data_IF_653937689511
#
_entry.id   IF_653937689511
#
_cell.length_a   1.000
_cell.length_b   1.000
_cell.length_c   1.000
_cell.angle_alpha   90.00
_cell.angle_beta   90.00
_cell.angle_gamma   90.00
#
_symmetry.space_group_name_H-M   'P 1'
#
loop_
_entity.id
_entity.type
_entity.pdbx_description
1 polymer ?
#
# COMPACT_ATOMS: atom_id res chain seq x y z
N UNK A 1 15.27 15.03 -17.14
CA UNK A 1 16.48 14.10 -17.00
C UNK A 1 15.62 13.02 -16.19
N UNK A 2 16.31 11.60 -16.05
CA UNK A 2 15.67 10.94 -14.80
C UNK A 2 16.18 10.85 -13.56
N UNK A 3 17.12 12.05 -13.08
CA UNK A 3 16.84 12.79 -11.83
C UNK A 3 15.34 13.70 -11.44
N UNK A 4 15.17 14.66 -12.23
CA UNK A 4 13.44 15.42 -12.31
C UNK A 4 12.49 14.20 -12.20
N UNK A 5 12.99 12.84 -13.05
CA UNK A 5 11.82 11.97 -12.90
C UNK A 5 11.87 11.46 -11.41
N UNK A 6 12.80 11.19 -10.69
CA UNK A 6 12.51 10.70 -9.37
C UNK A 6 12.02 12.13 -8.72
N UNK A 7 12.20 13.33 -8.60
CA UNK A 7 11.90 14.59 -7.63
C UNK A 7 10.12 14.33 -8.12
N UNK A 8 10.09 13.81 -9.25
CA UNK A 8 8.14 14.22 -9.86
C UNK A 8 7.68 12.84 -8.98
N UNK A 9 8.62 12.04 -9.06
CA UNK A 9 8.03 10.62 -8.38
C UNK A 9 7.81 11.01 -7.33
N UNK A 10 8.74 11.45 -6.25
CA UNK A 10 8.30 11.79 -5.01
C UNK A 10 7.90 12.95 -4.50
N UNK A 11 7.81 13.72 -4.93
CA UNK A 11 6.60 14.89 -5.00
C UNK A 11 5.23 14.48 -5.43
N UNK A 12 4.48 13.88 -6.29
CA UNK A 12 3.24 12.63 -5.90
C UNK A 12 3.22 11.55 -4.95
N UNK A 13 4.28 10.57 -4.50
CA UNK A 13 4.24 10.05 -3.60
C UNK A 13 3.85 11.13 -2.40
N UNK A 14 4.55 11.95 -1.94
CA UNK A 14 4.48 12.87 -0.94
C UNK A 14 2.88 13.72 -0.98
N UNK A 15 2.51 13.57 -2.17
CA UNK A 15 1.21 14.52 -2.23
C UNK A 15 0.18 13.19 -1.64
N UNK A 16 0.39 12.02 -2.30
CA UNK A 16 -0.77 11.20 -2.08
C UNK A 16 -0.97 10.89 -0.35
N UNK A 17 0.45 10.51 0.34
CA UNK A 17 0.66 10.60 1.69
C UNK A 17 0.13 11.53 2.60
N UNK A 18 0.29 13.08 2.14
CA UNK A 18 -0.34 14.16 2.59
C UNK A 18 -1.85 14.10 2.89
N UNK A 19 -2.48 13.59 1.65
CA UNK A 19 -3.81 13.62 1.22
C UNK A 19 -4.53 11.81 2.30
N UNK A 20 -3.48 11.03 2.12
CA UNK A 20 -3.97 10.28 2.88
C UNK A 20 -4.36 10.22 4.32
N UNK A 21 -3.44 11.23 5.14
CA UNK A 21 -3.58 11.68 6.35
C UNK A 21 -4.57 12.40 6.73
N UNK A 22 -5.64 12.76 5.80
CA UNK A 22 -6.72 13.64 6.02
C UNK A 22 -7.93 12.65 7.12
N UNK A 23 -7.99 12.92 8.47
CA UNK A 23 -8.98 12.24 9.05
C UNK A 23 -10.71 12.37 9.30
N UNK A 24 -11.55 11.28 9.24
CA UNK A 24 -13.41 11.51 9.32
C UNK A 24 -13.59 12.49 10.25
N UNK A 25 -13.59 13.66 10.05
CA UNK A 25 -14.11 14.33 11.30
C UNK A 25 -15.63 13.75 11.98
N UNK A 26 -16.37 13.14 11.59
CA UNK A 26 -17.35 12.41 12.18
C UNK A 26 -16.94 11.82 13.20
N UNK A 27 -15.74 11.06 12.80
CA UNK A 27 -15.58 9.81 13.92
C UNK A 27 -14.66 10.44 15.03
N UNK A 28 -14.20 11.70 15.01
CA UNK A 28 -13.50 12.27 16.40
C UNK A 28 -13.76 11.98 17.31
N UNK A 29 -12.86 11.90 18.69
CA UNK A 29 -12.80 11.69 19.95
C UNK A 29 -12.97 12.84 20.56
N UNK A 30 -13.56 13.18 21.98
CA UNK A 30 -13.44 14.31 22.82
C UNK A 30 -11.91 14.20 23.15
N UNK A 31 -11.24 13.15 23.25
CA UNK A 31 -9.49 12.61 23.14
C UNK A 31 -8.57 13.13 22.15
N UNK A 32 -8.78 13.11 20.53
CA UNK A 32 -8.36 14.09 19.50
C UNK A 32 -8.22 15.11 19.04
N UNK A 33 -8.64 15.69 20.28
CA UNK A 33 -8.32 17.54 20.46
C UNK A 33 -9.58 17.95 19.56
N UNK A 34 -9.00 19.25 19.53
CA UNK A 34 -10.63 20.35 19.06
C UNK A 34 -10.91 19.72 17.73
N UNK A 35 -12.13 19.87 17.80
CA UNK A 35 -12.79 20.04 15.85
C UNK A 35 -11.90 20.78 15.36
N UNK A 36 -11.95 22.46 15.17
CA UNK A 36 -11.86 23.47 14.63
C UNK A 36 -10.21 23.21 14.61
N UNK A 37 -9.44 22.92 15.08
CA UNK A 37 -8.05 22.44 14.73
C UNK A 37 -8.36 21.26 13.81
N UNK A 38 -8.77 19.99 13.68
CA UNK A 38 -8.95 19.22 13.28
C UNK A 38 -9.03 19.72 11.64
N UNK A 39 -10.32 20.57 11.63
CA UNK A 39 -10.52 20.65 10.21
C UNK A 39 -9.82 21.95 9.48
N UNK A 40 -9.19 22.36 10.62
CA UNK A 40 -7.76 23.13 9.83
C UNK A 40 -6.96 22.52 9.14
N UNK A 41 -5.96 21.48 9.92
CA UNK A 41 -5.32 20.39 9.53
C UNK A 41 -5.87 19.91 8.32
N UNK A 42 -6.88 19.22 8.02
CA UNK A 42 -7.32 18.98 7.04
C UNK A 42 -7.59 19.49 5.80
N UNK A 43 -8.13 21.24 6.06
CA UNK A 43 -7.76 21.94 4.96
C UNK A 43 -6.55 22.38 4.34
N UNK A 44 -5.61 22.64 5.22
CA UNK A 44 -3.76 22.79 5.02
C UNK A 44 -3.43 21.46 4.63
N UNK A 45 -3.79 19.76 4.85
CA UNK A 45 -3.23 18.39 4.22
C UNK A 45 -3.85 18.40 2.84
N UNK A 46 -5.19 18.91 2.46
CA UNK A 46 -5.64 19.05 1.26
C UNK A 46 -4.91 20.03 0.15
N UNK A 47 -4.82 21.37 0.43
CA UNK A 47 -4.06 22.55 -0.26
C UNK A 47 -2.74 21.66 -0.25
N UNK A 48 -1.73 21.17 1.01
CA UNK A 48 -0.95 20.86 0.55
C UNK A 48 -0.18 19.81 -0.52
N UNK A 49 -1.13 18.59 -0.31
CA UNK A 49 -1.52 17.89 -1.37
C UNK A 49 -1.37 18.42 -2.55
N UNK A 50 -2.67 19.22 -2.86
CA UNK A 50 -2.84 20.07 -4.00
C UNK A 50 -1.27 21.35 -4.86
N UNK A 51 -1.24 21.57 -4.03
CA UNK A 51 0.27 22.07 -4.40
C UNK A 51 1.26 21.08 -4.32
N UNK A 52 2.13 20.37 -3.58
CA UNK A 52 2.71 19.02 -4.35
C UNK A 52 2.30 18.46 -5.56
N UNK A 53 1.11 17.61 -5.78
CA UNK A 53 0.92 17.70 -7.18
C UNK A 53 0.76 18.65 -8.26
N UNK A 54 0.21 19.68 -8.13
CA UNK A 54 0.55 20.65 -8.88
C UNK A 54 2.01 20.96 -9.91
N UNK A 55 2.93 20.77 -8.63
CA UNK A 55 4.26 21.28 -8.81
C UNK A 55 4.87 20.09 -9.55
N UNK A 56 4.71 18.38 -8.91
CA UNK A 56 4.69 17.54 -9.68
C UNK A 56 4.56 17.59 -11.61
N UNK A 57 3.27 17.90 -11.99
CA UNK A 57 2.67 17.84 -13.01
C UNK A 57 3.27 19.47 -13.82
N UNK A 58 3.89 19.65 -13.30
CA UNK A 58 4.64 21.59 -14.00
C UNK A 58 5.55 20.99 -13.99
N UNK A 59 6.53 19.96 -13.62
CA UNK A 59 7.84 19.65 -13.80
C UNK A 59 7.65 18.43 -14.74
N UNK A 60 6.67 17.72 -14.83
CA UNK A 60 6.53 16.83 -15.71
C UNK A 60 6.14 16.64 -17.21
N UNK A 61 5.35 17.91 -17.26
CA UNK A 61 5.83 18.95 -18.60
C UNK A 61 6.56 19.20 -18.86
N UNK A 62 7.52 19.46 -18.19
CA UNK A 62 8.82 20.56 -18.16
C UNK A 62 9.52 19.28 -19.09
N UNK A 63 10.26 17.85 -18.78
CA UNK A 63 10.23 16.94 -19.17
C UNK A 63 9.72 16.61 -21.40
N UNK A 64 9.12 17.23 -21.19
CA UNK A 64 8.64 17.18 -22.71
C UNK A 64 9.04 16.08 -23.14
N UNK A 65 8.22 14.86 -22.74
CA UNK A 65 8.46 13.42 -23.49
C UNK A 65 6.65 13.08 -22.81
N UNK A 66 6.15 13.31 -24.23
CA UNK A 66 4.50 12.65 -24.20
C UNK A 66 4.34 11.32 -23.14
N UNK A 67 5.41 10.36 -23.49
CA UNK A 67 5.24 9.30 -23.22
C UNK A 67 5.10 8.54 -21.71
N UNK A 68 6.44 9.77 -21.36
CA UNK A 68 6.79 9.77 -19.60
C UNK A 68 5.41 10.02 -18.90
N UNK A 69 5.10 11.45 -19.48
CA UNK A 69 3.87 12.32 -19.08
C UNK A 69 2.42 10.94 -18.73
N UNK A 70 2.48 10.15 -20.12
CA UNK A 70 1.26 9.27 -20.29
C UNK A 70 1.08 7.98 -18.97
N UNK A 71 2.63 7.37 -18.67
CA UNK A 71 3.11 6.86 -17.71
C UNK A 71 2.91 7.02 -16.13
N UNK A 72 3.04 8.47 -16.12
CA UNK A 72 3.14 9.03 -14.90
C UNK A 72 1.28 9.96 -13.93
N UNK A 73 1.00 10.20 -15.58
CA UNK A 73 -0.43 10.64 -15.40
C UNK A 73 -1.38 9.32 -15.14
N UNK A 74 -1.14 8.08 -15.73
CA UNK A 74 -1.99 6.70 -15.20
C UNK A 74 -1.43 6.47 -14.12
N UNK A 75 0.03 6.18 -13.64
CA UNK A 75 0.09 6.09 -12.38
C UNK A 75 -0.59 6.94 -11.37
N UNK A 76 -0.98 8.37 -11.39
CA UNK A 76 -1.69 9.04 -11.08
C UNK A 76 -3.40 8.35 -10.95
N UNK A 77 -3.98 8.14 -11.98
CA UNK A 77 -5.14 7.13 -11.83
C UNK A 77 -5.13 6.16 -11.06
N UNK A 78 -4.07 5.21 -11.14
CA UNK A 78 -3.98 4.13 -10.37
C UNK A 78 -4.40 4.04 -8.66
N UNK A 79 -3.20 5.53 -8.74
CA UNK A 79 -3.35 5.66 -7.26
C UNK A 79 -4.52 5.61 -6.90
N UNK A 80 -5.29 7.42 -7.14
CA UNK A 80 -6.78 7.37 -6.80
C UNK A 80 -7.54 6.32 -6.91
N UNK A 81 -7.19 5.16 -8.03
CA UNK A 81 -8.46 4.44 -7.83
C UNK A 81 -8.30 3.70 -6.87
N UNK A 82 -6.88 3.49 -6.71
CA UNK A 82 -6.65 1.85 -5.01
C UNK A 82 -6.84 2.97 -3.61
N UNK A 83 -6.82 4.20 -3.75
CA UNK A 83 -7.73 4.95 -2.33
C UNK A 83 -9.02 4.68 -2.22
N UNK A 84 -9.58 4.80 -3.32
CA UNK A 84 -11.10 4.82 -3.49
C UNK A 84 -11.55 3.43 -2.91
N UNK A 85 -10.97 2.13 -3.53
CA UNK A 85 -11.15 0.90 -3.47
C UNK A 85 -11.08 0.53 -1.57
N UNK A 86 -9.37 1.77 -1.06
CA UNK A 86 -9.65 1.29 0.37
C UNK A 86 -10.42 1.61 0.82
N UNK A 87 -11.14 3.12 0.37
CA UNK A 87 -12.50 4.00 1.12
C UNK A 87 -13.65 3.59 1.20
N UNK A 88 -14.30 3.11 -0.41
CA UNK A 88 -15.58 2.55 -0.77
C UNK A 88 -16.21 2.21 -0.11
N UNK A 89 -15.80 0.89 0.87
CA UNK A 89 -16.15 0.07 1.41
C UNK A 89 -16.50 -0.02 2.55
N UNK A 90 -16.04 0.63 3.24
CA UNK A 90 -16.46 1.84 4.64
C UNK A 90 -18.18 1.61 4.88
N UNK A 91 -18.89 1.55 3.61
CA UNK A 91 -19.97 2.75 3.78
C UNK A 91 -21.18 1.61 3.77
N UNK A 92 -21.07 0.28 3.63
CA UNK A 92 -21.97 -0.69 3.74
C UNK A 92 -22.06 -0.59 5.60
N UNK A 93 -23.19 -0.05 6.31
CA UNK A 93 -22.74 -0.23 8.02
C UNK A 93 -23.12 -1.19 8.48
N UNK A 94 -22.58 -2.44 8.23
CA UNK A 94 -22.43 -3.29 8.89
C UNK A 94 -21.39 -4.86 8.55
N UNK A 95 -20.41 -4.08 7.86
CA UNK A 95 -19.37 -5.01 7.34
C UNK A 95 -17.94 -5.34 8.58
N UNK A 96 -17.37 -6.17 9.00
CA UNK A 96 -16.36 -6.13 9.64
C UNK A 96 -15.43 -5.99 9.12
N UNK A 97 -15.22 -6.64 8.14
CA UNK A 97 -14.17 -6.61 6.86
C UNK A 97 -14.92 -6.63 5.37
N UNK A 98 -13.82 -6.66 4.30
CA UNK A 98 -14.51 -6.57 3.06
C UNK A 98 -13.98 -7.92 2.84
N UNK A 99 -15.43 -8.30 2.01
CA UNK A 99 -14.90 -9.73 0.67
C UNK A 99 -14.21 -9.63 -0.17
N UNK A 100 -12.72 -9.41 -0.01
CA UNK A 100 -11.46 -9.52 -0.41
C UNK A 100 -10.92 -10.86 -0.78
N UNK A 101 -10.70 -11.41 -1.66
CA UNK A 101 -9.69 -12.43 -1.77
C UNK A 101 -8.34 -12.09 -2.39
N UNK A 102 -7.24 -12.48 -2.58
CA UNK A 102 -6.05 -12.53 -2.26
C UNK A 102 -5.71 -11.98 -4.15
N UNK A 103 -6.55 -12.08 -4.66
CA UNK A 103 -6.62 -11.60 -6.08
C UNK A 103 -7.18 -10.31 -6.34
N UNK A 104 -7.70 -10.06 -5.74
CA UNK A 104 -8.99 -8.37 -5.36
C UNK A 104 -7.21 -7.71 -4.79
N UNK A 105 -6.70 -8.36 -3.68
CA UNK A 105 -5.95 -7.72 -2.42
C UNK A 105 -4.90 -7.32 -3.36
N UNK A 106 -4.48 -8.30 -4.35
CA UNK A 106 -2.86 -7.87 -5.13
C UNK A 106 -3.05 -6.68 -6.15
N UNK A 107 -4.72 -6.44 -6.82
CA UNK A 107 -5.16 -5.61 -7.37
C UNK A 107 -5.35 -4.51 -6.78
N UNK A 108 -5.68 -4.00 -5.78
CA UNK A 108 -5.62 -2.52 -4.96
C UNK A 108 -4.45 -1.97 -4.29
N UNK A 109 -3.74 -3.13 -4.57
CA UNK A 109 -2.45 -2.96 -3.20
C UNK A 109 -1.32 -2.28 -4.75
N UNK A 110 -1.48 -3.21 -5.99
CA UNK A 110 -1.09 -2.69 -6.61
C UNK A 110 -1.35 -1.27 -7.55
N UNK A 111 -2.35 -0.97 -7.76
CA UNK A 111 -3.04 0.23 -7.64
C UNK A 111 -2.62 1.44 -6.52
N UNK A 112 -2.53 0.74 -5.23
CA UNK A 112 -2.55 1.77 -3.98
C UNK A 112 -0.98 2.08 -3.90
N UNK A 113 -0.35 1.17 -4.01
CA UNK A 113 1.20 1.13 -3.42
C UNK A 113 2.62 0.86 -4.31
N UNK A 114 2.02 -0.03 -5.47
CA UNK A 114 2.88 -0.57 -6.60
C UNK A 114 2.96 0.77 -7.73
N UNK A 115 1.45 1.32 -8.28
CA UNK A 115 2.03 1.55 -9.80
C UNK A 115 2.92 2.77 -9.93
N UNK A 116 3.14 3.29 -8.43
CA UNK A 116 3.53 4.71 -9.18
C UNK A 116 5.11 4.30 -9.28
N UNK A 117 5.92 3.21 -8.32
CA UNK A 117 7.01 2.72 -8.46
C UNK A 117 7.08 2.43 -9.61
N UNK A 118 6.40 0.79 -10.14
CA UNK A 118 6.45 0.27 -11.07
C UNK A 118 6.62 1.41 -12.82
N UNK A 119 5.83 1.98 -12.42
CA UNK A 119 5.70 3.32 -13.56
C UNK A 119 6.63 4.25 -14.00
N UNK A 120 7.29 4.56 -12.70
CA UNK A 120 8.28 5.38 -12.73
C UNK A 120 9.87 5.14 -13.01
N UNK A 121 10.23 3.51 -12.54
CA UNK A 121 11.34 2.66 -12.99
C UNK A 121 10.91 2.39 -14.45
N UNK A 122 9.69 2.36 -15.07
CA UNK A 122 9.50 2.28 -16.70
C UNK A 122 10.16 3.43 -17.51
N UNK A 123 9.39 4.52 -16.77
CA UNK A 123 9.53 6.11 -17.63
C UNK A 123 10.45 6.41 -17.64
N UNK A 124 11.83 6.30 -16.09
CA UNK A 124 13.26 6.22 -16.33
C UNK A 124 13.80 5.46 -17.63
N UNK A 125 13.65 4.22 -18.05
CA UNK A 125 14.29 3.86 -19.29
C UNK A 125 13.73 3.97 -20.49
N UNK A 126 12.50 4.57 -20.33
CA UNK A 126 11.78 5.72 -21.61
C UNK A 126 12.92 6.98 -21.98
N UNK A 127 13.40 7.33 -20.55
CA UNK A 127 13.93 8.99 -20.76
C UNK A 127 15.75 8.36 -21.14
N UNK A 128 15.52 7.35 -21.03
CA UNK A 128 17.11 6.48 -21.70
C UNK A 128 17.06 6.34 -22.62
N UNK A 129 16.13 6.32 -23.53
CA UNK A 129 15.65 5.33 -24.45
C UNK A 129 15.98 4.25 -24.71
N UNK A 130 16.05 3.35 -23.96
CA UNK A 130 15.88 1.65 -24.02
C UNK A 130 14.37 1.39 -24.90
N UNK A 131 14.43 -0.09 -25.24
CA UNK A 131 13.64 -0.61 -25.92
C UNK A 131 12.54 -0.81 -24.95
N UNK A 132 11.23 -1.53 -25.25
CA UNK A 132 9.85 -1.22 -24.64
C UNK A 132 10.47 -2.62 -23.39
N UNK A 133 11.28 -3.98 -23.95
CA UNK A 133 11.30 -4.59 -23.49
C UNK A 133 12.14 -3.94 -22.50
N UNK A 134 13.22 -3.80 -22.39
CA UNK A 134 13.95 -2.78 -21.07
C UNK A 134 13.22 -2.33 -20.01
N UNK A 135 12.49 -1.55 -20.83
CA UNK A 135 11.06 -0.88 -20.25
C UNK A 135 9.93 -1.60 -19.14
N UNK A 136 9.83 -2.66 -19.89
CA UNK A 136 8.75 -3.97 -18.86
C UNK A 136 9.52 -4.08 -18.16
N UNK A 137 11.02 -4.79 -18.24
CA UNK A 137 11.46 -5.25 -17.24
C UNK A 137 11.86 -4.31 -15.86
N UNK A 138 12.13 -2.84 -16.28
CA UNK A 138 11.79 -2.07 -15.10
C UNK A 138 10.84 -2.36 -14.54
N UNK A 139 9.55 -1.48 -15.30
CA UNK A 139 7.89 -1.95 -14.45
C UNK A 139 8.16 -3.29 -13.86
N UNK A 140 8.47 -4.33 -13.93
CA UNK A 140 8.09 -5.50 -13.45
C UNK A 140 9.10 -5.39 -11.98
N UNK A 141 10.20 -4.97 -12.10
CA UNK A 141 11.09 -4.48 -10.89
C UNK A 141 10.42 -3.83 -10.29
N UNK A 142 10.23 -2.55 -10.20
CA UNK A 142 9.35 -1.71 -9.29
C UNK A 142 7.96 -2.03 -9.00
N UNK A 143 7.66 -2.85 -9.92
CA UNK A 143 5.99 -3.62 -9.27
C UNK A 143 6.33 -4.79 -8.63
N UNK A 144 7.28 -5.95 -8.63
CA UNK A 144 7.40 -6.64 -7.46
C UNK A 144 8.18 -6.49 -6.39
N UNK A 145 9.50 -5.43 -6.72
CA UNK A 145 10.07 -5.05 -5.08
C UNK A 145 9.18 -4.02 -4.43
N UNK A 146 7.43 -3.19 -4.68
CA UNK A 146 6.84 -2.54 -4.16
C UNK A 146 5.62 -3.41 -3.35
N UNK A 147 5.50 -4.21 -4.10
CA UNK A 147 4.90 -5.36 -3.84
C UNK A 147 5.39 -6.25 -2.41
N UNK A 148 6.33 -6.72 -2.73
CA UNK A 148 7.46 -7.29 -1.39
C UNK A 148 7.30 -6.39 -0.09
N UNK A 149 7.23 -5.02 -0.55
CA UNK A 149 7.39 -4.07 0.68
C UNK A 149 6.33 -4.12 1.34
N UNK A 150 5.20 -4.48 0.72
CA UNK A 150 3.59 -4.01 1.07
C UNK A 150 3.69 -5.20 1.85
N UNK A 151 3.90 -6.02 1.13
CA UNK A 151 4.05 -7.48 2.02
C UNK A 151 4.65 -7.69 3.31
N UNK A 152 5.96 -7.12 3.19
CA UNK A 152 6.51 -6.84 4.95
C UNK A 152 6.20 -6.09 5.70
N UNK A 153 5.68 -4.98 5.25
CA UNK A 153 4.85 -4.40 6.37
C UNK A 153 3.76 -4.81 6.71
N UNK A 154 2.85 -5.43 6.29
CA UNK A 154 1.60 -6.09 6.34
C UNK A 154 1.93 -7.65 7.47
N UNK A 155 3.12 -7.91 7.37
CA UNK A 155 3.53 -9.13 8.11
C UNK A 155 3.99 -8.77 9.24
N UNK A 156 4.43 -7.42 9.58
CA UNK A 156 5.56 -6.75 10.81
C UNK A 156 4.70 -6.98 12.08
N UNK A 157 3.43 -6.94 12.08
CA UNK A 157 2.53 -7.15 13.34
C UNK A 157 2.28 -8.63 13.94
N UNK A 158 2.84 -9.66 13.17
CA UNK A 158 2.75 -10.86 13.28
C UNK A 158 4.04 -11.57 13.54
N UNK A 159 5.38 -10.74 13.21
CA UNK A 159 6.65 -11.96 13.06
C UNK A 159 7.52 -11.00 13.79
N UNK A 160 7.19 -9.51 14.47
CA UNK A 160 7.85 -8.90 15.81
C UNK A 160 7.64 -9.34 16.55
N UNK A 161 8.78 -10.19 17.59
CA UNK A 161 8.69 -10.61 19.31
C UNK A 161 8.71 -9.16 19.67
N UNK A 162 8.43 -8.55 20.09
CA UNK A 162 8.46 -6.65 21.37
C UNK A 162 7.51 -7.11 21.79
N UNK A 163 8.08 -6.82 23.17
CA UNK A 163 7.89 -6.88 24.62
C UNK A 163 7.00 -5.85 24.36
N UNK A 164 5.89 -5.80 25.30
CA UNK A 164 4.98 -5.15 25.65
C UNK A 164 3.68 -4.59 25.21
N UNK A 165 4.04 -4.14 23.61
CA UNK A 165 2.78 -3.47 22.97
C UNK A 165 2.32 -3.88 21.22
N UNK A 166 0.87 -4.73 21.73
CA UNK A 166 0.55 -5.44 20.51
C UNK A 166 0.27 -4.39 19.13
N UNK A 167 0.89 -4.60 18.11
CA UNK A 167 1.07 -3.29 16.54
C UNK A 167 -0.59 -3.88 16.90
N UNK A 168 -0.92 -2.60 15.95
CA UNK A 168 -2.24 -2.71 15.11
C UNK A 168 -2.35 -3.54 13.95
N UNK A 169 -2.90 -4.03 13.44
CA UNK A 169 -2.92 -4.29 12.20
C UNK A 169 -3.97 -4.57 11.26
N UNK A 170 -4.48 -4.39 9.94
CA UNK A 170 -5.27 -3.98 9.49
C UNK A 170 -6.49 -5.59 8.91
N UNK A 171 -7.26 -5.41 8.60
CA UNK A 171 -8.30 -6.88 8.69
C UNK A 171 -8.27 -7.23 7.17
N UNK A 172 -7.86 -5.96 6.18
CA UNK A 172 -7.47 -6.56 5.05
C UNK A 172 -5.91 -6.42 4.71
N UNK A 173 -5.09 -6.81 5.60
CA UNK A 173 -3.72 -6.62 5.40
C UNK A 173 -3.67 -8.39 4.63
N UNK A 174 -2.50 -8.55 4.02
CA UNK A 174 -2.13 -9.91 3.41
C UNK A 174 -2.12 -11.01 4.15
N UNK A 175 -1.86 -11.63 5.14
CA UNK A 175 -1.71 -12.71 6.36
C UNK A 175 -3.46 -12.87 6.84
N UNK A 176 -4.60 -11.37 6.96
CA UNK A 176 -5.44 -11.72 7.05
C UNK A 176 -6.54 -12.13 5.98
N UNK A 177 -6.59 -11.58 4.65
CA UNK A 177 -7.31 -12.09 3.61
C UNK A 177 -6.74 -13.38 3.42
N UNK A 178 -5.43 -13.75 3.35
CA UNK A 178 -5.01 -15.02 3.37
C UNK A 178 -5.67 -16.58 3.94
N UNK A 179 -5.49 -15.74 5.74
CA UNK A 179 -6.22 -16.16 6.29
C UNK A 179 -8.19 -16.91 5.85
N UNK A 180 -8.65 -15.61 5.80
CA UNK A 180 -10.05 -15.52 5.38
C UNK A 180 -10.36 -16.57 4.01
N UNK A 181 -9.29 -16.89 3.22
CA UNK A 181 -9.76 -17.26 2.72
C UNK A 181 -9.64 -18.86 2.29
N UNK A 182 -8.23 -19.17 3.44
CA UNK A 182 -8.15 -20.62 4.41
C UNK A 182 -9.18 -21.23 4.88
N UNK A 183 -9.98 -19.85 5.97
CA UNK A 183 -11.42 -20.61 6.98
C UNK A 183 -12.31 -20.77 6.21
N UNK A 184 -12.35 -19.44 5.39
CA UNK A 184 -13.74 -19.65 4.57
C UNK A 184 -14.66 -18.07 5.30
N UNK A 185 -14.90 -17.36 4.72
CA UNK A 185 -15.73 -15.77 4.48
C UNK A 185 -16.58 -16.15 5.96
N UNK A 186 -17.98 -17.06 6.08
CA UNK A 186 -18.73 -17.38 7.39
C UNK A 186 -17.53 -17.49 8.48
N UNK A 187 -16.91 -18.52 8.45
CA UNK A 187 -16.06 -18.65 9.73
C UNK A 187 -15.32 -17.88 10.26
N UNK A 188 -14.42 -16.82 9.31
CA UNK A 188 -13.74 -15.71 9.60
C UNK A 188 -14.48 -14.56 9.76
N UNK A 189 -16.24 -14.02 9.22
CA UNK A 189 -16.55 -13.49 9.86
C UNK A 189 -17.34 -13.64 11.75
N UNK A 190 -17.64 -14.81 12.02
CA UNK A 190 -17.80 -15.49 13.14
C UNK A 190 -16.87 -15.41 14.23
N UNK A 191 -15.91 -15.16 13.72
CA UNK A 191 -14.39 -15.46 14.29
C UNK A 191 -14.56 -14.44 14.78
N UNK A 192 -14.19 -12.86 13.64
CA UNK A 192 -14.05 -11.38 14.15
C UNK A 192 -15.09 -11.09 15.13
N UNK A 193 -16.52 -11.88 15.04
CA UNK A 193 -17.42 -10.86 15.69
C UNK A 193 -17.90 -11.87 17.26
N UNK A 194 -16.97 -12.81 17.20
CA UNK A 194 -17.29 -13.78 18.90
C UNK A 194 -15.73 -12.90 19.71
N UNK A 195 -14.71 -12.66 18.88
CA UNK A 195 -13.53 -11.68 19.65
C UNK A 195 -14.19 -10.27 19.74
N UNK A 196 -14.83 -9.62 19.45
CA UNK A 196 -15.53 -8.60 19.23
C UNK A 196 -16.91 -8.36 20.19
N UNK A 197 -17.64 -9.50 20.21
CA UNK A 197 -18.99 -9.33 21.41
C UNK A 197 -18.22 -10.26 22.86
N UNK A 198 -17.08 -11.00 22.95
CA UNK A 198 -17.00 -11.06 24.68
C UNK A 198 -16.44 -10.27 25.46
N UNK A 199 -16.36 -9.07 25.32
CA UNK A 199 -15.83 -7.48 26.36
C UNK A 199 -16.38 -6.24 26.24
N UNK A 200 -17.57 -6.24 26.01
CA UNK A 200 -18.61 -4.86 26.34
C UNK A 200 -17.86 -3.55 25.83
N UNK A 201 -17.07 -3.89 24.53
CA UNK A 201 -16.05 -2.95 23.95
C UNK A 201 -17.28 -1.88 23.19
N UNK A 202 -17.18 -0.63 23.82
CA UNK A 202 -17.97 0.61 22.78
C UNK A 202 -17.93 0.89 21.78
N UNK A 203 -16.59 0.07 21.29
CA UNK A 203 -16.35 0.18 19.54
C UNK A 203 -15.51 -0.89 19.32
N UNK A 204 -15.82 -2.04 18.90
CA UNK A 204 -15.22 -3.37 18.68
C UNK A 204 -14.16 -3.84 17.71
N UNK A 205 -14.27 -2.60 16.37
CA UNK A 205 -13.16 -2.58 15.27
C UNK A 205 -11.98 -1.75 15.96
N UNK A 206 -11.70 -1.45 16.71
CA UNK A 206 -10.49 -0.41 17.55
C UNK A 206 -9.96 -1.23 18.56
N UNK A 207 -10.75 -2.55 19.72
CA UNK A 207 -10.26 -3.16 20.42
C UNK A 207 -9.28 -3.24 20.70
N UNK A 208 -7.69 -2.97 21.10
CA UNK A 208 -6.50 -3.85 21.15
C UNK A 208 -6.25 -5.43 21.95
N UNK A 209 -7.01 -5.51 23.06
CA UNK A 209 -7.19 -6.94 22.88
C UNK A 209 -8.13 -7.63 21.69
N UNK A 210 -9.46 -7.63 21.36
CA UNK A 210 -9.33 -8.16 19.88
C UNK A 210 -8.39 -8.28 18.93
N UNK A 211 -7.59 -7.28 18.76
CA UNK A 211 -6.77 -7.44 17.45
C UNK A 211 -5.38 -8.76 17.85
N UNK A 212 -5.11 -8.71 19.11
CA UNK A 212 -4.24 -9.55 19.95
C UNK A 212 -4.55 -11.04 19.53
N UNK A 213 -6.08 -11.41 20.10
CA UNK A 213 -6.30 -13.17 19.51
C UNK A 213 -6.73 -13.41 18.38
N UNK A 214 -7.14 -12.51 17.45
CA UNK A 214 -7.34 -12.67 16.13
C UNK A 214 -5.64 -12.52 15.29
N UNK A 215 -4.88 -11.84 16.06
CA UNK A 215 -3.42 -12.23 15.58
C UNK A 215 -3.29 -13.24 15.83
N UNK A 216 -3.23 -13.45 16.84
CA UNK A 216 -2.85 -15.48 17.38
C UNK A 216 -3.55 -16.09 16.71
N UNK A 217 -4.81 -16.42 16.24
CA UNK A 217 -5.62 -16.84 15.36
C UNK A 217 -5.09 -17.23 13.81
N UNK A 218 -4.63 -15.82 13.60
CA UNK A 218 -4.09 -15.90 12.32
C UNK A 218 -2.48 -16.18 11.86
N UNK A 219 -1.51 -16.50 13.21
CA UNK A 219 -0.54 -16.86 13.42
C UNK A 219 -0.79 -18.01 13.61
N UNK A 220 -1.46 -18.84 13.77
CA UNK A 220 -1.67 -20.44 14.43
C UNK A 220 -2.28 -20.71 13.15
N UNK A 221 -2.55 -20.22 11.77
CA UNK A 221 -3.10 -20.96 11.08
C UNK A 221 -2.01 -20.50 9.23
N UNK A 222 -3.04 -20.83 8.68
CA UNK A 222 -1.62 -20.57 7.13
C UNK A 222 -1.67 -19.53 6.16
N UNK A 223 -1.79 -18.33 7.30
CA UNK A 223 -1.95 -16.68 6.08
C UNK A 223 -1.02 -16.17 6.59
N UNK A 224 -0.45 -16.48 7.90
CA UNK A 224 1.13 -15.58 7.91
C UNK A 224 2.48 -16.44 7.13
N UNK A 225 2.18 -17.76 6.86
CA UNK A 225 3.26 -18.59 6.06
C UNK A 225 2.76 -17.81 4.87
N UNK A 226 1.63 -18.17 4.37
CA UNK A 226 1.81 -17.67 2.90
C UNK A 226 1.95 -16.15 2.25
N UNK A 227 1.89 -15.53 3.68
CA UNK A 227 2.04 -14.38 3.15
C UNK A 227 3.64 -13.83 3.22
N UNK A 228 4.32 -14.71 3.62
CA UNK A 228 5.82 -14.80 3.51
C UNK A 228 6.18 -15.79 2.59
N UNK A 229 5.79 -16.58 2.44
CA UNK A 229 6.06 -17.46 0.56
C UNK A 229 5.75 -16.06 -0.60
N UNK A 230 4.21 -15.84 -0.31
CA UNK A 230 3.79 -14.54 -1.34
C UNK A 230 5.05 -13.63 -1.64
N UNK A 231 5.52 -12.80 -0.22
CA UNK A 231 6.49 -11.62 0.08
C UNK A 231 8.02 -12.36 -1.02
N UNK A 232 8.78 -13.39 -0.65
CA UNK A 232 9.66 -14.12 -1.25
C UNK A 232 9.31 -14.02 -2.71
N UNK A 233 8.62 -14.77 -3.05
CA UNK A 233 7.99 -15.09 -4.89
C UNK A 233 8.03 -13.89 -5.65
N UNK A 234 7.88 -12.37 -4.78
CA UNK A 234 7.72 -11.09 -5.01
C UNK A 234 9.33 -10.81 -5.21
N UNK A 235 9.72 -10.89 -4.19
CA UNK A 235 11.31 -10.38 -4.13
C UNK A 235 12.45 -11.40 -5.36
N UNK A 236 11.75 -12.84 -5.41
CA UNK A 236 12.54 -13.84 -6.56
C UNK A 236 12.10 -12.47 -8.07
N UNK A 237 11.15 -12.52 -8.18
CA UNK A 237 10.35 -11.59 -9.29
C UNK A 237 11.20 -10.64 -10.03
N UNK A 238 11.11 -9.90 -8.45
CA UNK A 238 11.62 -8.49 -8.62
C UNK A 238 13.50 -8.65 -9.16
N UNK A 239 14.22 -9.68 -8.15
CA UNK A 239 15.47 -10.30 -8.84
C UNK A 239 16.09 -10.45 -10.23
N UNK A 240 14.97 -11.37 -10.51
CA UNK A 240 14.83 -11.83 -11.68
C UNK A 240 14.55 -10.90 -12.97
N UNK A 241 13.71 -9.92 -12.55
CA UNK A 241 13.54 -8.66 -13.59
C UNK A 241 14.92 -8.08 -13.69
N UNK A 242 15.99 -8.09 -12.73
CA UNK A 242 17.24 -7.00 -13.05
C UNK A 242 18.43 -8.03 -13.61
N UNK A 243 18.16 -9.37 -13.66
CA UNK A 243 18.98 -10.30 -14.62
C UNK A 243 19.10 -9.91 -16.27
N UNK A 244 18.35 -9.08 -16.24
CA UNK A 244 18.46 -8.77 -17.83
C UNK A 244 19.02 -8.05 -18.05
N UNK A 245 19.21 -6.81 -17.06
CA UNK A 245 20.29 -5.65 -17.16
C UNK A 245 21.89 -6.01 -17.41
N UNK A 246 22.80 -5.38 -17.81
CA UNK A 246 23.93 -5.42 -17.51
C UNK A 246 24.81 -5.75 -16.02
N UNK A 247 25.74 -6.44 -15.67
CA UNK A 247 26.02 -6.03 -14.46
C UNK A 247 26.32 -5.07 -14.32
N UNK A 248 26.48 -4.38 -13.40
CA UNK A 248 26.83 -2.91 -13.05
C UNK A 248 26.72 -2.81 -11.44
N UNK A 249 27.55 -1.48 -11.06
CA UNK A 249 27.14 -1.19 -10.03
C UNK A 249 25.62 -0.66 -9.23
N UNK A 250 24.71 0.35 -10.36
CA UNK A 250 23.82 0.09 -10.50
C UNK A 250 22.97 -0.81 -10.01
N UNK A 251 22.67 -2.38 -10.92
CA UNK A 251 22.08 -3.52 -10.97
C UNK A 251 22.62 -4.08 -9.40
N UNK A 252 23.88 -3.95 -9.26
CA UNK A 252 24.62 -4.77 -7.69
C UNK A 252 23.82 -3.81 -6.62
N UNK A 253 23.22 -2.75 -6.83
CA UNK A 253 22.61 -1.81 -5.37
C UNK A 253 21.03 -1.88 -5.73
N UNK A 254 20.25 -1.87 -6.70
CA UNK A 254 19.06 -2.40 -6.62
C UNK A 254 18.79 -3.64 -6.38
N UNK A 255 19.74 -4.85 -6.63
CA UNK A 255 19.46 -6.04 -5.95
C UNK A 255 19.56 -6.26 -4.47
N UNK A 256 20.35 -5.35 -3.96
CA UNK A 256 20.60 -5.26 -2.00
C UNK A 256 19.52 -4.62 -1.60
N UNK A 257 18.72 -4.12 -2.24
CA UNK A 257 17.49 -3.00 -1.58
C UNK A 257 16.52 -4.75 -1.49
N UNK A 258 15.97 -5.12 -2.28
CA UNK A 258 15.26 -6.39 -2.40
C UNK A 258 15.10 -7.35 -1.26
#
# INVERSE_FOLDING_TARGET
SQRSLAEITELIHTAFLVHRGIVNIGELKSCDGPLKDMQFGNKMAVLSGDFLLANACTSLAQLQNTKVVELISSAIGDLVQGIYYENSKSSEENCLTDDIGISTWKEQVFLSHSALLAKSCQAAMELAKHSAEIQDMAFQYGKHMSMSHKLHLDLQPFVKESSSDTMAFSLNSAPAVLHQEFLGREAWIKQIRDNCAHRHCRNPPRCACVFRQLQEAIKAGKGVTSAIDLCRSHGKRALAALERFPPSKARATLANIV
#
